data_IF_774491564516
#
_entry.id   IF_774491564516
#
_cell.length_a   1.000
_cell.length_b   1.000
_cell.length_c   1.000
_cell.angle_alpha   90.00
_cell.angle_beta   90.00
_cell.angle_gamma   90.00
#
_symmetry.space_group_name_H-M   'P 1'
#
loop_
_entity.id
_entity.type
_entity.pdbx_description
1 polymer ?
#
# COMPACT_ATOMS: atom_id res chain seq x y z
N UNK A 1 -15.58 -11.94 -5.32
CA UNK A 1 -15.16 -12.02 -3.85
C UNK A 1 -14.86 -10.64 -3.95
N UNK A 2 -14.77 -10.05 -3.11
CA UNK A 2 -14.43 -8.36 -2.95
C UNK A 2 -12.87 -8.36 -3.33
N UNK A 3 -12.21 -7.97 -3.68
CA UNK A 3 -11.31 -7.27 -4.17
C UNK A 3 -10.36 -6.45 -3.34
N UNK A 4 -9.71 -6.56 -2.48
CA UNK A 4 -9.11 -5.77 -0.94
C UNK A 4 -7.89 -5.43 -1.27
N UNK A 5 -7.21 -4.15 -0.68
CA UNK A 5 -6.19 -3.73 -1.25
C UNK A 5 -5.17 -2.95 -0.01
N UNK A 6 -4.44 -3.22 0.25
CA UNK A 6 -3.43 -2.50 1.28
C UNK A 6 -2.16 -1.67 1.20
N UNK A 7 -2.14 -0.97 1.91
CA UNK A 7 -1.40 0.44 1.62
C UNK A 7 0.30 0.27 2.43
N UNK A 8 1.41 -0.15 1.18
CA UNK A 8 2.59 -0.39 1.68
C UNK A 8 2.90 1.29 2.17
N UNK A 9 3.95 1.60 3.39
CA UNK A 9 4.34 2.89 3.59
C UNK A 9 5.96 1.99 3.68
N UNK A 10 7.36 3.14 3.97
CA UNK A 10 8.76 2.49 4.12
C UNK A 10 8.63 1.43 5.16
N UNK A 11 7.55 1.46 6.40
CA UNK A 11 7.84 0.68 7.72
C UNK A 11 6.51 0.17 7.81
N UNK A 12 5.46 0.07 7.10
CA UNK A 12 4.14 -0.18 7.64
C UNK A 12 3.31 -1.16 6.55
N UNK A 13 3.06 -1.89 6.66
CA UNK A 13 1.19 -2.34 5.86
C UNK A 13 0.30 -1.57 6.60
N UNK A 14 -0.98 -1.24 5.81
CA UNK A 14 -2.64 -0.80 6.42
C UNK A 14 -3.17 -2.20 6.24
N UNK A 15 -4.13 -1.99 6.76
CA UNK A 15 -5.64 -3.15 7.34
C UNK A 15 -5.88 -3.36 6.02
N UNK A 16 -5.99 -4.60 5.15
CA UNK A 16 -6.93 -4.84 3.93
C UNK A 16 -8.78 -4.02 3.79
N UNK A 17 -8.51 -3.28 3.02
CA UNK A 17 -9.62 -2.35 2.64
C UNK A 17 -9.88 -1.88 1.21
N UNK A 18 -11.57 -1.47 0.68
CA UNK A 18 -11.70 -1.41 -0.69
C UNK A 18 -10.92 -0.40 -0.99
N UNK A 19 -10.65 -0.84 -2.44
CA UNK A 19 -10.00 0.31 -3.35
C UNK A 19 -10.24 2.10 -3.12
N UNK A 20 -11.76 2.15 -3.01
CA UNK A 20 -11.76 3.66 -2.34
C UNK A 20 -11.18 4.17 -1.24
N UNK A 21 -11.19 3.15 -0.19
CA UNK A 21 -10.53 3.27 0.97
C UNK A 21 -8.70 3.67 0.77
N UNK A 22 -8.62 2.66 -0.02
CA UNK A 22 -7.23 2.95 -0.31
C UNK A 22 -6.12 3.78 -0.64
N UNK A 23 -7.30 4.09 -2.05
CA UNK A 23 -6.94 5.46 -2.52
C UNK A 23 -6.88 6.87 -1.54
N UNK A 24 -7.85 6.95 -0.59
CA UNK A 24 -8.32 7.77 0.35
C UNK A 24 -7.17 7.95 1.52
N UNK A 25 -6.57 6.99 1.89
CA UNK A 25 -5.36 6.63 2.98
C UNK A 25 -4.34 6.89 2.30
N UNK A 26 -4.25 6.68 0.64
CA UNK A 26 -2.84 6.77 -0.18
C UNK A 26 -2.70 8.59 -0.16
N UNK A 27 -3.90 9.36 -0.56
CA UNK A 27 -3.96 10.61 -0.82
C UNK A 27 -3.43 11.55 0.79
N UNK A 28 -4.17 10.30 1.81
CA UNK A 28 -4.00 11.28 3.07
C UNK A 28 -2.37 10.86 3.60
N UNK A 29 -1.63 9.86 2.95
CA UNK A 29 -0.02 9.98 3.32
C UNK A 29 0.92 10.82 2.83
N UNK A 30 0.42 11.26 1.15
CA UNK A 30 0.94 11.82 0.18
C UNK A 30 0.73 13.37 0.48
N UNK A 31 -0.27 13.93 1.46
CA UNK A 31 -0.40 15.14 2.05
C UNK A 31 0.83 15.40 3.31
N UNK A 32 1.32 14.09 3.75
CA UNK A 32 2.22 14.39 4.77
C UNK A 32 3.48 14.04 4.28
N UNK A 33 3.73 14.24 3.17
CA UNK A 33 4.66 13.35 2.36
C UNK A 33 5.39 11.99 2.68
N UNK A 34 4.52 11.38 3.34
CA UNK A 34 4.85 9.67 3.13
C UNK A 34 4.25 9.30 1.69
N UNK A 35 5.91 8.41 1.00
CA UNK A 35 5.55 7.62 0.00
C UNK A 35 5.12 6.48 0.56
N UNK A 36 4.16 6.06 -0.02
CA UNK A 36 2.99 4.85 -0.34
C UNK A 36 2.31 4.83 -1.03
N UNK A 37 2.34 3.19 -1.10
CA UNK A 37 1.77 2.60 -2.44
C UNK A 37 0.78 1.68 -2.05
N UNK A 38 -0.28 1.43 -3.61
CA UNK A 38 -1.41 0.68 -3.24
C UNK A 38 -1.07 -0.79 -3.99
N UNK A 39 -1.07 -1.91 -2.97
CA UNK A 39 -0.95 -3.55 -3.42
C UNK A 39 -2.16 -3.75 -3.13
N UNK A 40 -2.27 -5.21 -3.92
CA UNK A 40 -3.72 -6.31 -3.79
C UNK A 40 -3.34 -6.73 -2.33
N UNK A 41 -4.18 -7.39 -1.77
CA UNK A 41 -4.10 -8.21 -0.46
C UNK A 41 -3.41 -9.22 -1.13
N UNK A 42 -2.91 -10.17 -2.07
CA UNK A 42 -2.54 -10.97 -2.57
C UNK A 42 -1.24 -11.00 -2.17
N UNK A 43 -0.41 -10.01 -2.77
CA UNK A 43 0.99 -8.93 -3.20
C UNK A 43 1.43 -8.82 -1.85
N UNK A 44 0.53 -8.07 -1.19
CA UNK A 44 0.28 -8.16 0.69
C UNK A 44 1.09 -8.96 1.27
N UNK A 45 0.16 -10.43 1.36
CA UNK A 45 0.97 -11.73 1.51
C UNK A 45 1.57 -12.47 0.83
N UNK A 46 1.94 -12.36 -0.29
CA UNK A 46 3.45 -12.70 -1.10
C UNK A 46 4.73 -11.97 -0.38
N UNK A 47 4.64 -10.62 -0.16
CA UNK A 47 5.84 -9.50 0.33
C UNK A 47 6.07 -9.73 1.95
N UNK A 48 4.95 -10.15 2.81
CA UNK A 48 5.07 -10.55 4.16
C UNK A 48 5.42 -9.47 5.03
N UNK A 49 6.40 -8.27 4.48
CA UNK A 49 7.19 -7.62 5.33
C UNK A 49 7.43 -6.61 3.83
N UNK A 50 7.21 -5.36 4.71
CA UNK A 50 7.57 -3.67 3.60
C UNK A 50 9.23 -4.35 3.26
N UNK A 51 9.43 -4.26 3.95
CA UNK A 51 11.48 -4.27 3.32
C UNK A 51 11.41 -5.22 2.05
N UNK A 52 10.24 -5.68 1.85
CA UNK A 52 10.44 -6.60 0.39
C UNK A 52 9.55 -6.30 -0.63
N UNK A 53 8.73 -5.15 -0.55
CA UNK A 53 8.52 -4.49 -1.43
C UNK A 53 9.18 -3.71 -2.46
N UNK A 54 9.34 -4.09 -3.86
CA UNK A 54 10.25 -3.46 -4.23
C UNK A 54 9.72 -2.01 -5.00
N UNK A 55 10.38 -1.07 -3.95
CA UNK A 55 9.44 0.53 -4.70
C UNK A 55 10.06 0.65 -6.33
N UNK A 56 8.80 1.23 -6.87
CA UNK A 56 8.95 1.34 -8.16
C UNK A 56 10.39 2.53 -8.33
N UNK A 57 10.87 2.78 -8.98
CA UNK A 57 11.73 3.93 -9.21
C UNK A 57 11.27 4.71 -10.90
N UNK A 58 11.20 5.73 -10.11
CA UNK A 58 10.46 6.65 -11.29
C UNK A 58 11.63 7.49 -12.32
N UNK A 59 12.66 7.26 -13.04
CA UNK A 59 13.47 7.95 -13.61
C UNK A 59 13.19 8.99 -14.71
#
# INVERSE_FOLDING_TARGET
>A
MEEKYVVVTEDKFSEPMSKAEAIETLKNYDRQNITAYIISEEEAKRIKSPDNFNTPKWE
#
